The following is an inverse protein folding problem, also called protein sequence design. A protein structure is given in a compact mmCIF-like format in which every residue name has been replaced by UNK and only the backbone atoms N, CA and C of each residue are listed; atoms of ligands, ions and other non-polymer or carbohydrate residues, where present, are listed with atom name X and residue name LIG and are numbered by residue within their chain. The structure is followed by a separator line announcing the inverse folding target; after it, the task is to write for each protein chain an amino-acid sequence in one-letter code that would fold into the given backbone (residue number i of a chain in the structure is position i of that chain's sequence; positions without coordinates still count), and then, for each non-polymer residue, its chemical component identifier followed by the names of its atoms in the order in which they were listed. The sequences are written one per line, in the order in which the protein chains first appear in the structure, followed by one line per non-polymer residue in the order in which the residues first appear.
data_IF_656870341561
#
_entry.id   IF_656870341561
#
_cell.length_a   1.000
_cell.length_b   1.000
_cell.length_c   1.000
_cell.angle_alpha   90.00
_cell.angle_beta   90.00
_cell.angle_gamma   90.00
#
_symmetry.space_group_name_H-M   'P 1'
#
loop_
_entity.id
_entity.type
_entity.pdbx_description
1 polymer ?
#
# COMPACT_ATOMS: atom_id res chain seq x y z
N UNK A 1 18.68 21.83 -10.14
CA UNK A 1 17.79 20.78 -10.20
C UNK A 1 16.37 21.05 -10.18
N UNK A 2 15.59 20.98 -11.90
CA UNK A 2 14.69 21.60 -12.09
C UNK A 2 13.73 20.61 -11.87
N UNK A 3 12.46 20.51 -11.67
CA UNK A 3 11.50 19.71 -11.20
C UNK A 3 10.57 19.37 -12.60
N UNK A 4 10.88 19.46 -13.43
CA UNK A 4 10.38 18.92 -14.66
C UNK A 4 11.15 17.50 -15.79
N UNK A 5 12.11 17.32 -14.45
CA UNK A 5 13.45 16.52 -15.57
C UNK A 5 13.34 14.95 -14.41
N UNK A 6 12.25 14.85 -13.37
CA UNK A 6 12.41 13.82 -12.89
C UNK A 6 11.52 12.87 -13.20
N UNK A 7 11.62 11.69 -13.05
CA UNK A 7 11.11 10.19 -13.21
C UNK A 7 9.43 10.84 -12.66
N UNK A 8 9.41 11.44 -11.65
CA UNK A 8 8.28 11.88 -10.56
C UNK A 8 7.24 12.79 -11.64
N UNK A 9 7.89 13.22 -12.09
CA UNK A 9 7.02 14.23 -13.19
C UNK A 9 6.18 14.19 -13.64
N UNK A 10 6.45 12.76 -14.45
CA UNK A 10 5.23 11.84 -15.34
C UNK A 10 4.49 11.27 -14.43
N UNK A 11 4.60 10.78 -13.38
CA UNK A 11 3.67 10.16 -12.46
C UNK A 11 2.70 11.43 -11.79
N UNK A 12 2.95 12.43 -11.45
CA UNK A 12 2.88 13.75 -10.94
C UNK A 12 1.10 13.63 -11.29
N UNK A 13 0.69 14.11 -12.53
CA UNK A 13 -0.85 13.65 -13.23
C UNK A 13 -1.70 12.94 -13.17
N UNK A 14 -1.16 11.50 -12.58
CA UNK A 14 -1.94 10.93 -12.59
C UNK A 14 -2.46 10.13 -11.07
N UNK A 15 -0.93 10.58 -10.31
CA UNK A 15 -0.64 10.79 -8.43
C UNK A 15 -2.32 11.46 -8.26
N UNK A 16 -2.02 13.16 -9.17
CA UNK A 16 -2.97 13.64 -8.29
C UNK A 16 -4.43 13.75 -9.36
N UNK A 17 -4.68 12.78 -10.40
CA UNK A 17 -6.02 12.41 -10.97
C UNK A 17 -6.58 11.35 -9.98
N UNK A 18 -5.67 11.15 -9.60
CA UNK A 18 -6.16 9.50 -8.13
C UNK A 18 -6.80 10.04 -7.00
N UNK A 19 -5.68 11.42 -6.83
CA UNK A 19 -6.52 11.71 -5.29
C UNK A 19 -7.61 12.67 -5.73
N UNK A 20 -7.78 12.82 -6.49
CA UNK A 20 -8.86 13.85 -6.61
C UNK A 20 -9.95 13.05 -7.02
N UNK A 21 -10.42 11.92 -7.67
CA UNK A 21 -11.10 10.67 -7.74
C UNK A 21 -11.83 10.07 -6.26
N UNK A 22 -10.63 9.90 -5.70
CA UNK A 22 -10.87 9.82 -4.02
C UNK A 22 -11.67 10.47 -3.21
N UNK A 23 -10.93 11.95 -3.32
CA UNK A 23 -12.29 13.17 -2.73
C UNK A 23 -13.83 13.28 -3.77
N UNK A 24 -13.73 13.42 -4.77
CA UNK A 24 -15.06 13.34 -5.82
C UNK A 24 -15.70 12.21 -5.47
N UNK A 25 -14.95 11.09 -5.19
CA UNK A 25 -16.29 9.81 -5.31
C UNK A 25 -16.63 9.84 -3.32
N UNK A 26 -16.15 10.25 -2.58
CA UNK A 26 -16.32 10.80 -1.11
C UNK A 26 -17.76 11.87 -1.25
N UNK A 27 -17.65 12.85 -1.81
CA UNK A 27 -18.75 13.59 -2.32
C UNK A 27 -19.79 13.29 -2.80
N UNK A 28 -19.72 12.68 -3.81
CA UNK A 28 -20.92 12.11 -4.99
C UNK A 28 -21.46 11.13 -3.67
N UNK A 29 -20.95 10.15 -2.67
CA UNK A 29 -21.97 9.41 -1.71
C UNK A 29 -22.27 10.22 -1.03
N UNK A 30 -22.25 11.60 -0.79
CA UNK A 30 -22.62 12.28 0.36
C UNK A 30 -21.99 12.14 1.99
N UNK A 31 -20.89 11.49 1.37
CA UNK A 31 -19.85 11.10 2.84
C UNK A 31 -19.15 12.92 2.82
N UNK A 32 -18.51 13.05 4.29
CA UNK A 32 -17.64 13.69 4.75
C UNK A 32 -16.46 13.17 3.91
N UNK A 33 -15.69 14.04 2.88
CA UNK A 33 -14.62 14.15 2.28
C UNK A 33 -13.78 12.52 2.87
N UNK A 34 -13.88 12.78 4.20
CA UNK A 34 -12.94 11.73 5.29
C UNK A 34 -13.37 10.22 5.42
N UNK A 35 -15.04 10.19 5.31
CA UNK A 35 -16.21 9.22 5.32
C UNK A 35 -15.91 7.74 4.96
N UNK A 36 -15.40 7.94 3.36
CA UNK A 36 -15.53 6.90 2.70
C UNK A 36 -14.36 5.79 2.46
N UNK A 37 -15.15 4.69 2.64
CA UNK A 37 -14.07 3.45 3.09
C UNK A 37 -13.80 3.01 1.37
N UNK A 38 -12.25 2.64 1.51
CA UNK A 38 -12.42 1.68 -0.18
C UNK A 38 -11.70 0.65 -0.14
N UNK A 39 -12.28 0.01 -0.78
CA UNK A 39 -11.70 -1.71 -0.72
C UNK A 39 -10.75 -1.96 -1.81
N UNK A 40 -9.60 -2.82 -2.01
CA UNK A 40 -8.58 -2.92 -3.03
C UNK A 40 -9.52 -3.92 -3.97
N UNK A 41 -9.79 -4.21 -5.14
CA UNK A 41 -9.95 -4.87 -6.14
C UNK A 41 -8.28 -5.27 -7.20
N UNK A 42 -8.45 -6.80 -6.64
CA UNK A 42 -7.24 -7.45 -7.07
C UNK A 42 -7.27 -7.70 -9.01
N UNK A 43 -8.11 -8.23 -9.49
CA UNK A 43 -8.36 -8.43 -10.82
C UNK A 43 -8.50 -7.48 -11.50
N UNK A 44 -8.98 -6.21 -11.28
CA UNK A 44 -9.03 -4.61 -12.08
C UNK A 44 -7.86 -3.88 -11.28
N UNK A 45 -7.20 -4.40 -10.07
CA UNK A 45 -5.99 -3.41 -9.82
C UNK A 45 -6.98 -1.95 -9.62
N UNK A 46 -8.14 -1.96 -8.57
CA UNK A 46 -8.55 -0.50 -8.64
C UNK A 46 -8.93 -0.84 -6.91
N UNK A 47 -8.88 1.05 -6.81
CA UNK A 47 -9.47 0.82 -5.37
C UNK A 47 -11.28 1.41 -5.93
N UNK A 48 -11.61 0.58 -4.75
CA UNK A 48 -13.40 0.50 -5.08
C UNK A 48 -13.61 1.08 -3.51
N UNK A 49 -15.41 2.13 -3.80
CA UNK A 49 -15.54 3.17 -2.94
C UNK A 49 -16.32 2.10 -2.90
N UNK A 50 -16.77 2.09 -0.97
CA UNK A 50 -18.18 1.44 -0.47
C UNK A 50 -18.56 2.46 0.45
N UNK A 51 -20.39 1.99 0.14
CA UNK A 51 -21.26 3.02 0.74
C UNK A 51 -22.55 1.83 1.06
N UNK A 52 -23.40 1.79 1.92
CA UNK A 52 -24.19 1.11 2.66
C UNK A 52 -24.97 0.37 0.92
N UNK A 53 -25.31 0.88 -0.19
CA UNK A 53 -25.85 1.12 -1.01
C UNK A 53 -24.89 0.71 -2.42
N UNK A 54 -23.90 1.35 -2.33
CA UNK A 54 -22.87 1.01 -3.15
C UNK A 54 -21.66 0.73 -3.45
N UNK A 55 -21.39 -0.44 -4.67
CA UNK A 55 -19.56 -0.28 -4.71
C UNK A 55 -18.89 0.25 -6.03
N UNK A 56 -18.42 1.22 -5.71
CA UNK A 56 -18.27 1.77 -7.07
C UNK A 56 -16.68 1.68 -7.50
N UNK A 57 -16.07 1.33 -8.82
CA UNK A 57 -14.72 1.78 -8.64
C UNK A 57 -14.26 3.59 -9.02
N UNK A 58 -12.88 3.82 -7.98
CA UNK A 58 -12.69 5.17 -7.96
C UNK A 58 -11.24 5.34 -8.76
N UNK A 59 -10.67 4.30 -8.71
CA UNK A 59 -9.50 4.92 -8.97
C UNK A 59 -8.28 3.80 -9.46
N UNK A 60 -7.24 3.83 -9.85
CA UNK A 60 -6.27 2.37 -10.02
C UNK A 60 -5.74 2.56 -8.99
N UNK A 61 -4.71 1.81 -8.45
CA UNK A 61 -4.45 1.57 -6.81
C UNK A 61 -2.98 1.94 -7.09
N UNK A 62 -2.11 1.90 -8.13
CA UNK A 62 -1.03 2.22 -8.55
C UNK A 62 -0.59 3.74 -8.06
N UNK A 63 -1.34 4.97 -9.08
CA UNK A 63 -1.27 6.07 -9.00
C UNK A 63 -1.92 6.68 -7.76
N UNK A 64 -2.64 6.15 -7.07
CA UNK A 64 -3.28 6.26 -5.50
C UNK A 64 -1.78 6.29 -4.38
N UNK A 65 -2.06 5.34 -4.83
CA UNK A 65 -0.42 4.50 -3.50
C UNK A 65 0.81 5.43 -4.01
N UNK A 66 1.14 6.26 -5.15
CA UNK A 66 2.61 6.12 -5.43
C UNK A 66 3.02 7.85 -4.53
N UNK A 67 2.34 8.62 -4.57
CA UNK A 67 2.16 9.54 -3.80
C UNK A 67 2.76 9.19 -2.71
N UNK A 68 2.19 8.65 -1.60
CA UNK A 68 1.99 7.66 -0.70
C UNK A 68 3.69 7.59 -0.28
N UNK A 69 4.23 6.91 -1.22
CA UNK A 69 5.35 6.48 -1.24
C UNK A 69 6.30 6.87 -1.56
N UNK A 70 5.87 8.00 -2.54
CA UNK A 70 7.07 9.21 -2.80
C UNK A 70 7.65 8.97 -3.96
N UNK A 71 7.35 7.83 -5.01
CA UNK A 71 7.55 7.49 -6.31
C UNK A 71 8.55 6.51 -5.97
N UNK A 72 8.62 5.86 -4.83
CA UNK A 72 9.78 5.14 -4.62
C UNK A 72 9.26 3.75 -3.94
N UNK A 73 9.69 2.43 -4.45
CA UNK A 73 9.49 1.13 -4.31
C UNK A 73 9.92 1.07 -2.60
N UNK A 74 9.00 0.85 -2.00
CA UNK A 74 8.58 0.11 -0.83
C UNK A 74 9.66 -0.30 0.27
N UNK A 75 10.59 -1.54 -0.90
CA UNK A 75 11.31 -2.17 -0.02
C UNK A 75 12.91 -1.65 -0.63
N UNK A 76 12.78 -1.49 -1.20
CA UNK A 76 14.62 -1.02 -1.94
C UNK A 76 15.09 0.79 -2.09
N UNK A 77 13.64 1.18 -1.81
CA UNK A 77 13.17 2.66 -2.21
C UNK A 77 14.11 3.14 -3.62
N UNK A 78 14.45 2.22 -4.85
CA UNK A 78 14.62 2.32 -5.93
C UNK A 78 13.27 3.90 -6.87
N UNK A 79 13.71 4.27 -6.82
CA UNK A 79 12.83 4.91 -8.39
C UNK A 79 11.61 4.66 -9.03
N UNK A 80 10.44 4.39 -8.91
CA UNK A 80 9.18 3.35 -9.57
C UNK A 80 8.51 4.74 -10.45
N UNK A 81 7.81 4.16 -11.64
CA UNK A 81 6.85 4.59 -12.23
C UNK A 81 5.52 3.86 -12.21
N UNK A 82 4.52 4.84 -12.23
CA UNK A 82 2.94 4.72 -12.12
C UNK A 82 2.77 4.51 -13.71
N UNK A 83 3.48 5.09 -14.61
CA UNK A 83 3.16 5.44 -16.23
C UNK A 83 2.94 4.35 -16.53
N UNK A 84 1.91 3.52 -17.58
CA UNK A 84 1.79 2.47 -18.47
C UNK A 84 2.87 2.45 -19.47
N UNK A 85 3.78 1.15 -19.31
CA UNK A 85 4.45 1.12 -20.24
C UNK A 85 5.90 1.82 -20.19
N UNK A 86 6.16 2.02 -18.73
CA UNK A 86 7.56 2.78 -18.04
C UNK A 86 8.68 1.03 -17.98
N UNK A 87 9.74 0.97 -17.72
CA UNK A 87 10.25 0.08 -17.58
C UNK A 87 10.55 -0.22 -16.24
N UNK A 88 10.36 1.25 -15.69
CA UNK A 88 10.22 0.72 -14.00
C UNK A 88 8.92 1.13 -13.80
N UNK A 89 8.08 0.44 -14.53
CA UNK A 89 6.68 0.35 -13.72
C UNK A 89 6.43 -0.43 -12.55
N UNK A 90 5.66 -0.04 -11.61
CA UNK A 90 5.40 -0.57 -10.16
C UNK A 90 4.09 -1.44 -10.46
N UNK A 91 4.61 -2.38 -9.10
CA UNK A 91 3.85 -3.60 -9.07
C UNK A 91 3.22 -3.35 -7.98
N UNK A 92 2.30 -3.77 -7.35
CA UNK A 92 1.17 -3.85 -6.31
C UNK A 92 1.50 -4.88 -5.50
N UNK A 93 2.16 -4.95 -4.40
CA UNK A 93 2.62 -6.01 -3.50
C UNK A 93 1.70 -5.95 -1.87
N UNK A 94 1.14 -7.42 -1.88
CA UNK A 94 0.76 -7.58 -0.28
C UNK A 94 1.82 -7.72 0.57
N UNK A 95 2.23 -6.55 1.33
CA UNK A 95 3.34 -7.23 2.80
C UNK A 95 3.34 -8.13 3.30
N UNK A 96 2.22 -8.54 3.88
CA UNK A 96 1.57 -9.52 4.20
C UNK A 96 0.65 -10.69 3.43
N UNK A 97 1.28 -11.65 2.59
CA UNK A 97 0.90 -12.34 1.49
C UNK A 97 -0.04 -13.05 1.90
N UNK A 98 -0.90 -12.97 0.30
CA UNK A 98 -2.38 -13.74 0.79
C UNK A 98 -2.83 -14.79 1.19
N UNK A 99 -1.77 -15.74 1.02
CA UNK A 99 -2.17 -17.06 1.54
C UNK A 99 -2.48 -17.22 3.01
N UNK A 100 -2.32 -15.63 3.90
CA UNK A 100 -2.28 -15.47 5.54
C UNK A 100 -4.00 -15.05 5.66
N UNK A 101 -4.75 -15.08 4.34
CA UNK A 101 -6.52 -14.87 5.00
C UNK A 101 -6.67 -16.50 5.46
N UNK A 102 -5.55 -17.21 5.32
CA UNK A 102 -5.82 -18.67 6.29
C UNK A 102 -5.31 -18.72 7.61
N UNK A 103 -4.98 -17.35 8.08
CA UNK A 103 -4.24 -17.00 9.66
C UNK A 103 -5.94 -16.51 10.03
N UNK A 104 -6.36 -15.60 9.33
CA UNK A 104 -8.04 -14.98 10.31
C UNK A 104 -8.26 -14.33 8.72
N UNK A 105 -9.58 -15.06 8.20
CA UNK A 105 -10.50 -13.89 7.16
C UNK A 105 -10.88 -12.89 7.33
N UNK A 106 -10.88 -12.52 8.87
CA UNK A 106 -11.10 -11.34 9.18
C UNK A 106 -10.08 -9.93 8.92
N UNK A 107 -9.13 -10.42 9.30
CA UNK A 107 -8.21 -9.11 8.85
C UNK A 107 -8.18 -8.94 7.51
N UNK A 108 -7.94 -7.30 6.79
CA UNK A 108 -7.93 -7.03 5.76
C UNK A 108 -6.78 -7.39 5.14
N UNK A 109 -6.28 -8.31 5.28
CA UNK A 109 -5.08 -8.97 4.26
C UNK A 109 -5.15 -8.31 3.08
N UNK A 110 -6.36 -8.04 1.98
CA UNK A 110 -6.44 -6.74 0.81
C UNK A 110 -6.54 -5.52 1.37
N UNK A 111 -6.44 -5.01 2.36
CA UNK A 111 -6.51 -3.85 2.81
C UNK A 111 -5.66 -2.92 2.64
N UNK A 112 -5.81 -1.82 2.16
CA UNK A 112 -4.94 -0.86 1.57
C UNK A 112 -3.87 -0.88 2.96
N UNK A 113 -3.86 -0.97 3.76
CA UNK A 113 -2.80 -0.62 5.35
C UNK A 113 -1.62 -1.91 4.75
N UNK A 114 -1.94 -3.10 4.28
CA UNK A 114 -1.08 -4.13 3.71
C UNK A 114 -0.54 -3.73 2.16
N UNK A 115 -1.29 -3.12 1.55
CA UNK A 115 -0.68 -2.93 -0.01
C UNK A 115 0.42 -2.12 0.05
N UNK A 116 1.33 -2.64 -0.68
CA UNK A 116 2.64 -1.39 -0.85
C UNK A 116 2.99 -1.48 -2.71
N UNK A 117 3.41 -0.20 -3.13
CA UNK A 117 4.10 -0.55 -4.33
C UNK A 117 5.84 -0.61 -4.88
N UNK A 118 6.01 -1.91 -5.21
CA UNK A 118 7.59 -2.56 -5.63
C UNK A 118 7.56 -2.20 -7.01
N UNK A 119 8.75 -2.10 -6.96
CA UNK A 119 9.61 -2.47 -8.50
C UNK A 119 9.84 -3.97 -8.76
N UNK A 120 9.77 -4.37 -10.02
CA UNK A 120 9.61 -5.56 -10.39
C UNK A 120 10.48 -6.66 -9.80
N UNK A 121 12.11 -6.25 -9.53
CA UNK A 121 13.02 -7.35 -9.07
C UNK A 121 12.27 -7.60 -7.72
N UNK A 122 12.07 -6.64 -6.83
CA UNK A 122 11.39 -6.58 -5.22
C UNK A 122 10.17 -7.66 -5.17
N UNK A 123 9.51 -7.08 -6.52
CA UNK A 123 8.33 -8.11 -6.21
C UNK A 123 8.17 -9.71 -6.43
N UNK A 124 8.65 -9.86 -7.53
CA UNK A 124 8.80 -10.62 -8.47
C UNK A 124 10.70 -11.37 -8.50
N UNK A 125 10.54 -12.62 -9.13
CA UNK A 125 11.91 -13.24 -9.48
C UNK A 125 12.72 -13.95 -8.19
N UNK A 126 13.75 -15.02 -8.17
CA UNK A 126 14.64 -15.85 -7.85
C UNK A 126 14.71 -15.20 -6.27
N UNK A 127 15.22 -14.03 -6.64
CA UNK A 127 15.20 -12.97 -4.95
C UNK A 127 14.39 -12.50 -4.72
N UNK A 128 13.18 -11.81 -5.26
CA UNK A 128 11.90 -11.04 -4.78
C UNK A 128 11.43 -11.68 -3.98
N UNK A 129 10.91 -10.77 -2.93
CA UNK A 129 9.53 -11.25 -1.77
C UNK A 129 8.66 -12.79 -2.39
N UNK A 130 8.15 -12.46 -3.34
CA UNK A 130 6.81 -13.38 -3.85
C UNK A 130 5.91 -13.65 -2.14
N UNK A 131 6.01 -15.39 -1.97
CA UNK A 131 5.04 -15.09 -0.99
C UNK A 131 6.07 -15.09 0.89
N UNK A 132 7.70 -14.60 0.63
CA UNK A 132 8.64 -14.63 1.93
C UNK A 132 8.21 -13.45 2.78
N UNK A 133 8.25 -13.74 3.95
CA UNK A 133 7.86 -13.10 4.87
C UNK A 133 8.72 -11.62 4.88
N UNK A 134 8.68 -10.24 5.09
CA UNK A 134 9.53 -9.39 5.13
C UNK A 134 10.34 -9.10 6.60
N UNK A 135 11.38 -8.79 6.27
CA UNK A 135 12.13 -8.58 7.57
C UNK A 135 11.12 -7.69 8.98
N UNK A 136 11.85 -7.60 10.00
CA UNK A 136 11.00 -6.76 11.03
C UNK A 136 11.60 -5.08 10.66
N UNK A 137 12.60 -4.82 10.22
CA UNK A 137 12.72 -3.45 9.70
C UNK A 137 12.16 -2.54 8.54
N UNK A 138 11.55 -4.05 7.97
CA UNK A 138 10.58 -3.36 6.92
C UNK A 138 8.91 -3.06 7.45
N UNK A 139 8.55 -3.99 8.55
CA UNK A 139 7.44 -4.17 8.76
C UNK A 139 7.31 -2.86 10.06
N UNK A 140 8.60 -2.44 10.29
CA UNK A 140 8.29 -0.97 11.17
C UNK A 140 8.30 0.26 10.08
N UNK A 141 8.74 0.27 9.09
CA UNK A 141 8.19 0.56 7.88
C UNK A 141 7.08 0.98 7.47
N UNK A 142 6.26 -0.63 7.31
CA UNK A 142 5.12 -0.24 6.71
C UNK A 142 4.37 0.67 7.80
N UNK A 143 4.26 -0.03 9.78
CA UNK A 143 3.98 1.02 10.38
C UNK A 143 4.02 2.64 10.39
N UNK A 144 5.04 2.71 10.14
CA UNK A 144 5.87 4.65 9.72
C UNK A 144 5.02 4.90 8.91
N UNK A 145 4.47 4.79 7.41
CA UNK A 145 4.09 4.91 6.37
C UNK A 145 2.53 4.68 6.60
N UNK A 146 2.25 3.62 7.15
CA UNK A 146 0.56 3.98 7.65
C UNK A 146 0.01 5.05 8.83
N UNK A 147 1.03 5.55 10.05
CA UNK A 147 1.36 6.56 10.80
C UNK A 147 1.17 7.43 10.20
N UNK A 148 2.13 7.84 9.28
CA UNK A 148 2.49 8.88 8.35
C UNK A 148 1.07 9.33 7.48
N UNK A 149 0.54 8.63 6.82
CA UNK A 149 -0.81 8.57 6.26
C UNK A 149 -1.86 9.20 7.12
N UNK A 150 -2.45 8.40 8.36
CA UNK A 150 -2.98 8.73 9.39
C UNK A 150 -3.15 10.38 9.75
N UNK A 151 -1.69 10.57 10.08
CA UNK A 151 -1.57 11.83 10.76
C UNK A 151 -2.03 12.84 9.61
N UNK A 152 -1.64 12.88 8.25
CA UNK A 152 -1.33 13.74 7.16
C UNK A 152 -2.66 13.87 6.77
N UNK A 153 -3.66 13.58 6.95
CA UNK A 153 -4.92 13.77 6.46
C UNK A 153 -5.61 13.69 4.92
N UNK A 154 -4.91 12.60 4.78
CA UNK A 154 -5.06 11.87 3.20
C UNK A 154 -6.46 11.02 3.05
N UNK A 155 -7.01 11.20 2.02
CA UNK A 155 -8.07 10.70 1.63
C UNK A 155 -8.42 9.42 2.26
N UNK A 156 -7.26 8.47 2.37
CA UNK A 156 -7.15 7.49 2.42
C UNK A 156 -7.08 7.03 4.02
N UNK A 157 -7.55 8.00 4.97
CA UNK A 157 -7.38 7.91 6.75
C UNK A 157 -8.16 7.05 7.72
N UNK A 158 -9.76 7.62 6.55
CA UNK A 158 -10.32 6.20 7.34
C UNK A 158 -10.51 5.23 6.83
N UNK A 159 -10.10 4.85 5.75
CA UNK A 159 -9.85 3.75 5.67
C UNK A 159 -8.86 2.64 6.39
N UNK A 160 -7.74 3.49 6.49
CA UNK A 160 -6.34 3.16 7.44
C UNK A 160 -7.09 2.71 8.65
N UNK A 161 -7.75 3.54 9.38
CA UNK A 161 -8.23 3.78 10.44
C UNK A 161 -9.22 2.32 10.92
N UNK A 162 -10.43 2.56 10.11
CA UNK A 162 -11.14 1.35 9.90
C UNK A 162 -10.51 -0.12 9.81
N UNK A 163 -9.75 -0.41 9.10
CA UNK A 163 -9.01 -1.69 8.60
C UNK A 163 -7.89 -1.80 9.92
N UNK A 164 -7.01 -1.06 10.50
CA UNK A 164 -6.37 -1.69 11.68
C UNK A 164 -6.08 -1.03 12.72
N UNK A 165 -7.23 0.37 12.80
CA UNK A 165 -7.63 0.47 14.21
C UNK A 165 -7.04 1.76 14.75
N UNK A 166 -8.26 2.68 15.66
CA UNK A 166 -8.16 4.24 15.76
C UNK A 166 -7.08 4.74 16.50
N UNK A 167 -6.41 4.14 17.15
CA UNK A 167 -5.25 4.76 18.07
C UNK A 167 -4.32 3.96 17.52
N UNK A 168 -2.80 4.05 17.94
CA UNK A 168 -1.75 3.93 17.67
C UNK A 168 -1.19 2.55 18.24
N UNK A 169 -1.21 2.18 19.46
CA UNK A 169 -1.09 0.83 20.07
C UNK A 169 -1.96 -0.36 19.27
N UNK A 170 -3.46 0.16 19.18
CA UNK A 170 -4.24 -0.78 18.41
C UNK A 170 -3.44 -1.09 17.18
N UNK A 171 -3.15 -0.08 16.10
CA UNK A 171 -2.58 -0.24 15.04
C UNK A 171 -1.30 -1.03 15.38
N UNK A 172 -0.75 -1.15 15.93
CA UNK A 172 1.08 -1.84 16.77
C UNK A 172 0.51 -3.29 16.77
N UNK A 173 -0.06 -3.41 17.47
CA UNK A 173 -1.24 -4.75 17.71
C UNK A 173 -1.13 -5.34 16.47
N UNK A 174 -2.38 -4.76 15.84
CA UNK A 174 -2.79 -5.43 14.45
C UNK A 174 -1.72 -6.10 13.53
N UNK A 175 -0.91 -5.40 13.51
CA UNK A 175 0.64 -5.58 12.92
C UNK A 175 1.24 -6.53 13.25
N UNK A 176 1.41 -6.80 14.35
CA UNK A 176 2.22 -7.60 15.46
C UNK A 176 1.54 -8.74 15.27
N UNK A 177 0.41 -8.91 15.49
CA UNK A 177 -0.59 -9.81 15.68
C UNK A 177 -0.48 -10.81 14.12
N UNK A 178 -0.48 -9.50 13.01
CA UNK A 178 -0.52 -10.18 11.79
C UNK A 178 1.08 -11.11 11.27
N UNK A 179 1.86 -10.01 11.83
CA UNK A 179 3.55 -10.96 11.84
C UNK A 179 3.68 -12.17 12.78
N UNK A 180 3.77 -12.32 13.82
CA UNK A 180 3.56 -13.09 13.89
C UNK A 180 2.84 -14.34 13.85
N UNK A 181 1.55 -14.15 13.37
CA UNK A 181 0.97 -15.26 12.75
C UNK A 181 1.88 -15.62 10.99
N UNK A 182 2.12 -15.08 10.62
CA UNK A 182 2.96 -15.18 9.58
C UNK A 182 4.11 -16.19 9.54
N UNK A 183 4.57 -15.80 10.81
CA UNK A 183 6.01 -16.58 11.59
C UNK A 183 5.64 -17.59 10.97
N UNK A 184 4.59 -18.02 11.60
CA UNK A 184 4.15 -19.33 12.15
C UNK A 184 3.91 -20.40 10.31
N UNK A 185 3.09 -19.50 9.73
CA UNK A 185 2.36 -20.05 8.61
C UNK A 185 3.15 -20.09 7.06
N UNK A 186 4.26 -19.21 7.56
CA UNK A 186 5.27 -18.52 5.80
C UNK A 186 6.70 -18.66 6.46
N UNK A 187 7.00 -18.12 7.64
CA UNK A 187 8.47 -17.94 8.76
C UNK A 187 8.78 -19.10 8.96
N UNK A 188 8.12 -19.79 9.07
CA UNK A 188 8.28 -21.32 10.09
C UNK A 188 9.84 -21.96 10.01
N UNK A 189 10.58 -21.79 8.91
CA UNK A 189 11.52 -22.55 8.53
C UNK A 189 12.75 -21.57 7.45
N UNK A 190 12.42 -20.21 7.39
CA UNK A 190 12.90 -19.85 6.45
C UNK A 190 13.76 -18.27 6.88
N UNK A 191 14.75 -17.84 6.28
CA UNK A 191 15.12 -16.18 7.01
C UNK A 191 14.40 -15.31 6.38
N UNK A 192 13.77 -14.59 6.97
CA UNK A 192 12.65 -13.15 6.66
C UNK A 192 14.03 -12.24 5.27
N UNK A 193 12.66 -11.73 4.94
CA UNK A 193 12.93 -11.57 3.60
C UNK A 193 13.44 -9.64 2.99
N UNK A 194 14.63 -9.29 2.92
CA UNK A 194 14.81 -8.13 2.82
C UNK A 194 15.73 -7.76 1.66
N UNK A 195 15.65 -6.89 0.53
CA UNK A 195 16.68 -6.29 -0.68
C UNK A 195 17.52 -6.05 -0.35
N UNK A 196 18.38 -5.79 -1.28
CA UNK A 196 19.70 -4.74 -1.24
C UNK A 196 19.09 -3.23 -1.79
N UNK A 197 19.46 -2.55 -0.38
CA UNK A 197 18.67 -1.11 -0.76
C UNK A 197 19.46 -0.14 -2.07
N UNK A 198 18.57 0.29 -2.03
CA UNK A 198 19.07 0.86 -3.86
C UNK A 198 18.92 2.15 -4.00
N UNK A 199 18.06 2.91 -2.51
CA UNK A 199 17.33 4.65 -2.49
C UNK A 199 17.71 5.03 -1.07
N UNK A 200 17.47 6.37 -1.19
CA UNK A 200 17.16 7.01 0.41
C UNK A 200 16.23 6.19 0.97
N UNK A 201 16.33 5.16 2.27
CA UNK A 201 15.42 5.18 2.98
C UNK A 201 14.22 6.36 3.47
N UNK A 202 13.06 5.67 3.12
CA UNK A 202 11.55 6.72 3.13
C UNK A 202 10.90 5.74 4.11
N UNK A 203 10.45 6.88 5.11
CA UNK A 203 9.63 6.69 6.56
C UNK A 203 10.68 5.50 7.60
#
# INVERSE_FOLDING_TARGET
MRLGEQQQFASLAQETESRWRLVEAAWENNLPRNLMLVEYEEESSVLMGINAMRRTAVTSVRPALNGYQKGCCFYCSREISVVFGSEEIAEVDHFFPHKLKQCDGRKPIDGIANLVLACQECNRGEDGKFDRLPSIELLERLFNRNEYLITSHHPLRETLISQIGNTTEKRQAYLQDAYNCSTIHVGAGGRKWQPKQQGVAIF
#
